data_IF_893772764595
#
_entry.id   IF_893772764595
#
_cell.length_a   1.000
_cell.length_b   1.000
_cell.length_c   1.000
_cell.angle_alpha   90.00
_cell.angle_beta   90.00
_cell.angle_gamma   90.00
#
_symmetry.space_group_name_H-M   'P 1'
#
loop_
_entity.id
_entity.type
_entity.pdbx_description
1 polymer ?
#
# COMPACT_ATOMS: atom_id res chain seq x y z
N UNK A 1 -15.00 7.21 9.82
CA UNK A 1 -15.61 6.63 8.33
C UNK A 1 -15.08 5.41 7.77
N UNK A 2 -15.93 4.51 7.26
CA UNK A 2 -15.31 3.30 6.69
C UNK A 2 -13.90 3.71 5.90
N UNK A 3 -12.68 2.63 5.71
CA UNK A 3 -11.99 2.40 4.73
C UNK A 3 -12.85 1.79 4.17
N UNK A 4 -12.64 1.92 2.76
CA UNK A 4 -13.28 1.16 1.52
C UNK A 4 -11.90 0.08 1.95
N UNK A 5 -12.68 -1.14 2.22
CA UNK A 5 -12.88 -2.61 2.18
C UNK A 5 -13.57 -3.43 1.12
N UNK A 6 -13.05 -4.15 0.73
CA UNK A 6 -13.88 -4.73 -0.79
C UNK A 6 -13.38 -5.87 -0.73
N UNK A 7 -14.81 -6.65 -0.03
CA UNK A 7 -15.19 -7.94 -0.35
C UNK A 7 -14.77 -8.55 -1.53
N UNK A 8 -13.73 -9.40 -1.53
CA UNK A 8 -13.32 -10.28 -2.29
C UNK A 8 -14.37 -11.16 -3.19
N UNK A 9 -14.47 -11.50 -4.18
CA UNK A 9 -16.20 -11.84 -5.26
C UNK A 9 -14.87 -12.65 -5.82
N UNK A 10 -15.53 -13.63 -6.65
CA UNK A 10 -15.26 -14.37 -7.76
C UNK A 10 -14.24 -13.76 -9.16
N UNK A 11 -14.84 -12.68 -9.06
CA UNK A 11 -13.83 -11.42 -10.00
C UNK A 11 -13.18 -10.81 -9.75
N UNK A 12 -12.18 -10.89 -10.72
CA UNK A 12 -10.97 -9.97 -10.44
C UNK A 12 -11.78 -8.55 -10.80
N UNK A 13 -11.61 -7.37 -9.81
CA UNK A 13 -11.67 -5.98 -9.96
C UNK A 13 -10.52 -5.21 -10.92
N UNK A 14 -10.60 -5.06 -12.05
CA UNK A 14 -9.68 -4.67 -13.47
C UNK A 14 -10.00 -2.86 -13.69
N UNK A 15 -8.83 -2.00 -13.02
CA UNK A 15 -8.72 -0.89 -14.26
C UNK A 15 -7.38 -0.35 -13.75
N UNK A 16 -6.75 -1.01 -14.58
CA UNK A 16 -5.11 -0.72 -15.21
C UNK A 16 -5.27 -0.58 -16.99
N UNK A 17 -4.93 0.70 -16.91
CA UNK A 17 -4.69 1.43 -18.20
C UNK A 17 -3.11 1.01 -18.68
N UNK A 18 -2.59 0.80 -19.81
CA UNK A 18 -1.23 -0.01 -20.25
C UNK A 18 -0.38 0.99 -20.36
N UNK A 19 -0.17 2.28 -20.49
CA UNK A 19 0.94 3.19 -20.79
C UNK A 19 1.49 3.39 -19.97
N UNK A 20 3.31 3.45 -20.27
CA UNK A 20 4.20 4.19 -19.69
C UNK A 20 4.82 4.32 -18.33
N UNK A 21 6.03 4.00 -18.04
CA UNK A 21 6.35 4.04 -17.01
C UNK A 21 5.80 3.09 -15.90
N UNK A 22 7.26 2.52 -15.20
CA UNK A 22 6.65 1.76 -13.47
C UNK A 22 6.24 3.00 -13.00
N UNK A 23 6.70 4.21 -12.84
CA UNK A 23 6.17 5.34 -12.18
C UNK A 23 5.21 6.39 -12.44
N UNK A 24 4.32 6.36 -12.28
CA UNK A 24 3.37 7.71 -13.24
C UNK A 24 2.61 8.65 -11.86
N UNK A 25 3.78 9.89 -12.09
CA UNK A 25 2.96 10.80 -11.09
C UNK A 25 1.52 11.43 -11.29
N UNK A 26 0.96 11.11 -10.42
CA UNK A 26 -0.50 11.27 -10.16
C UNK A 26 -1.00 13.20 -10.26
N UNK A 27 -2.09 13.46 -11.20
CA UNK A 27 -2.00 15.00 -11.42
C UNK A 27 -2.63 15.67 -10.16
N UNK A 28 -2.49 16.44 -9.68
CA UNK A 28 -3.35 17.46 -8.52
C UNK A 28 -4.76 17.79 -9.46
N UNK A 29 -5.61 17.57 -8.34
CA UNK A 29 -7.35 17.48 -8.85
C UNK A 29 -7.81 16.31 -9.86
N UNK A 30 -6.82 15.15 -10.19
CA UNK A 30 -7.77 14.08 -10.60
C UNK A 30 -8.31 13.38 -9.34
N UNK A 31 -9.32 12.52 -9.89
CA UNK A 31 -10.04 11.92 -8.67
C UNK A 31 -9.45 10.97 -8.08
N UNK A 32 -8.47 10.32 -9.26
CA UNK A 32 -7.69 9.46 -8.10
C UNK A 32 -6.39 10.01 -6.80
N UNK A 33 -5.98 10.88 -7.55
CA UNK A 33 -5.05 12.14 -6.44
C UNK A 33 -6.01 12.09 -5.45
N UNK A 34 -7.26 12.78 -5.74
CA UNK A 34 -8.10 13.50 -4.47
C UNK A 34 -8.57 12.32 -3.51
N UNK A 35 -8.54 10.82 -4.18
CA UNK A 35 -8.91 10.29 -3.04
C UNK A 35 -7.95 9.22 -2.50
N UNK A 36 -6.51 9.19 -2.95
CA UNK A 36 -5.17 8.94 -2.33
C UNK A 36 -4.77 10.17 -1.49
N UNK A 37 -5.07 11.13 -1.91
CA UNK A 37 -4.37 12.14 -1.31
C UNK A 37 -5.33 12.27 0.32
N UNK A 38 -6.88 11.85 0.33
CA UNK A 38 -7.89 12.10 1.35
C UNK A 38 -7.56 10.99 2.35
N UNK A 39 -7.25 9.64 1.54
CA UNK A 39 -6.90 8.60 2.90
C UNK A 39 -5.43 9.39 3.67
N UNK A 40 -4.16 9.34 2.47
CA UNK A 40 -2.90 9.40 3.37
C UNK A 40 -3.29 10.91 4.27
N UNK A 41 -3.59 11.37 4.01
CA UNK A 41 -3.85 12.82 4.59
C UNK A 41 -4.26 12.22 6.27
N UNK A 42 -5.58 11.77 6.00
CA UNK A 42 -6.51 11.30 7.37
C UNK A 42 -5.46 10.10 8.22
N UNK A 43 -4.46 9.18 6.96
CA UNK A 43 -3.74 8.21 8.09
C UNK A 43 -2.51 9.61 8.64
N UNK A 44 -2.76 10.41 8.13
CA UNK A 44 -1.29 11.37 9.05
C UNK A 44 -1.66 12.35 10.04
N UNK A 45 -2.95 12.23 10.30
CA UNK A 45 -3.01 12.62 11.29
C UNK A 45 -2.67 12.70 12.62
N UNK A 46 -2.27 14.06 12.82
CA UNK A 46 -1.27 14.64 14.29
C UNK A 46 0.25 14.78 13.77
N UNK A 47 0.59 14.20 12.79
CA UNK A 47 2.13 13.87 11.98
C UNK A 47 2.33 15.44 11.65
N UNK A 48 1.86 16.73 11.85
CA UNK A 48 2.26 18.13 11.53
C UNK A 48 2.89 17.92 9.82
N UNK A 49 2.91 16.71 9.28
CA UNK A 49 3.10 16.54 7.48
C UNK A 49 2.02 17.10 6.40
N UNK A 50 2.76 17.11 5.23
CA UNK A 50 1.85 17.45 4.46
C UNK A 50 2.04 16.99 3.00
N UNK A 51 1.26 16.54 2.20
CA UNK A 51 1.30 15.51 1.28
C UNK A 51 2.37 16.28 -0.01
N UNK A 52 2.96 16.24 -0.56
CA UNK A 52 4.07 17.11 -1.69
C UNK A 52 3.91 16.68 -2.82
N UNK A 53 3.30 14.81 -3.27
CA UNK A 53 3.62 14.26 -4.31
C UNK A 53 3.19 12.73 -4.00
N UNK A 54 2.41 12.69 -5.01
CA UNK A 54 1.76 11.07 -5.64
C UNK A 54 1.99 10.32 -6.26
N UNK A 55 2.53 9.22 -6.27
CA UNK A 55 3.19 8.79 -7.82
C UNK A 55 2.47 7.11 -7.39
N UNK A 56 1.72 6.50 -8.80
CA UNK A 56 1.17 5.42 -9.04
C UNK A 56 2.21 4.23 -9.28
N UNK A 57 2.72 3.74 -8.65
CA UNK A 57 3.28 2.35 -9.29
C UNK A 57 2.72 1.63 -10.04
N UNK A 58 3.31 1.01 -11.36
CA UNK A 58 3.15 0.20 -12.31
C UNK A 58 3.52 -0.87 -12.54
N UNK A 59 3.95 -1.94 -11.11
CA UNK A 59 4.48 -3.27 -11.49
C UNK A 59 3.32 -4.37 -11.54
N UNK A 60 3.31 -4.83 -13.08
CA UNK A 60 2.30 -5.61 -13.06
C UNK A 60 2.83 -7.57 -12.83
N UNK A 61 3.77 -7.44 -12.18
CA UNK A 61 3.87 -8.38 -11.83
C UNK A 61 3.81 -8.55 -10.33
N UNK A 62 3.81 -8.10 -9.70
CA UNK A 62 3.65 -8.26 -8.51
C UNK A 62 1.69 -7.76 -8.41
N UNK A 63 1.60 -6.73 -8.69
CA UNK A 63 -0.18 -6.94 -9.14
C UNK A 63 -0.54 -8.24 -9.74
N UNK A 64 -0.10 -8.93 -10.52
CA UNK A 64 -0.56 -10.11 -11.23
C UNK A 64 -0.29 -11.48 -10.25
N UNK A 65 0.67 -11.53 -9.41
CA UNK A 65 0.92 -12.01 -8.44
C UNK A 65 -0.66 -12.19 -7.41
N UNK A 66 -0.53 -11.28 -7.11
CA UNK A 66 -1.68 -10.16 -5.96
C UNK A 66 -3.11 -10.48 -6.45
N UNK A 67 -3.55 -10.73 -7.36
CA UNK A 67 -4.75 -11.40 -8.22
C UNK A 67 -4.79 -12.60 -7.95
N UNK A 68 -3.66 -13.43 -8.41
CA UNK A 68 -3.82 -15.22 -7.77
C UNK A 68 -4.21 -15.20 -7.18
N UNK A 69 -3.23 -14.63 -5.88
CA UNK A 69 -3.30 -15.02 -4.18
C UNK A 69 -4.93 -14.78 -3.94
N UNK A 70 -5.52 -13.98 -3.97
CA UNK A 70 -6.46 -12.76 -3.93
C UNK A 70 -7.93 -14.21 -4.51
N UNK A 71 -7.77 -14.84 -5.53
CA UNK A 71 -8.66 -15.79 -6.28
C UNK A 71 -8.21 -16.93 -5.79
N UNK A 72 -7.25 -17.53 -5.32
CA UNK A 72 -6.98 -18.76 -4.48
C UNK A 72 -7.73 -18.53 -3.00
N UNK A 73 -7.17 -17.50 -2.52
CA UNK A 73 -8.00 -16.95 -0.92
C UNK A 73 -9.37 -17.38 -0.96
N UNK A 74 -10.04 -17.00 -2.21
CA UNK A 74 -11.72 -16.95 -1.99
C UNK A 74 -12.26 -18.35 -2.27
N UNK A 75 -11.01 -19.25 -3.15
CA UNK A 75 -11.49 -20.81 -3.56
C UNK A 75 -11.03 -21.64 -2.29
N UNK A 76 -10.11 -21.27 -1.60
CA UNK A 76 -9.60 -22.33 -0.71
C UNK A 76 -10.41 -22.66 0.67
N UNK A 77 -11.30 -21.19 1.11
CA UNK A 77 -11.45 -21.35 2.28
C UNK A 77 -13.31 -20.50 2.49
N UNK A 78 -14.22 -21.75 2.12
CA UNK A 78 -15.53 -20.84 1.79
C UNK A 78 -16.45 -20.15 3.30
N UNK A 79 -15.79 -20.63 4.00
CA UNK A 79 -16.02 -20.09 5.44
C UNK A 79 -15.40 -18.93 5.89
N UNK A 80 -14.33 -18.14 5.47
CA UNK A 80 -13.66 -17.28 6.01
C UNK A 80 -13.76 -16.04 4.47
N UNK A 81 -14.27 -15.09 5.12
CA UNK A 81 -14.27 -13.66 4.09
C UNK A 81 -12.85 -13.53 4.10
N UNK A 82 -12.59 -12.72 3.16
CA UNK A 82 -10.82 -12.10 2.89
C UNK A 82 -11.63 -10.67 2.12
N UNK A 83 -11.10 -9.89 2.68
CA UNK A 83 -10.97 -8.43 2.11
C UNK A 83 -9.64 -8.05 1.28
N UNK A 84 -9.54 -7.21 0.59
CA UNK A 84 -8.74 -6.27 0.27
C UNK A 84 -8.98 -4.74 1.08
N UNK A 85 -7.64 -4.21 1.46
CA UNK A 85 -7.87 -2.86 2.00
C UNK A 85 -6.64 -2.05 2.27
N UNK A 86 -6.71 -1.06 2.21
CA UNK A 86 -5.85 0.02 1.81
C UNK A 86 -4.46 0.43 3.13
N UNK A 87 -3.36 -0.01 3.26
CA UNK A 87 -2.71 0.09 5.13
C UNK A 87 -1.48 1.06 4.10
N UNK A 88 -0.78 1.62 5.20
CA UNK A 88 0.63 2.45 4.86
C UNK A 88 1.94 1.86 5.68
N UNK A 89 3.05 2.14 4.99
CA UNK A 89 4.08 1.97 5.97
C UNK A 89 4.90 2.76 5.27
N UNK A 90 6.03 3.56 6.16
CA UNK A 90 7.17 4.45 6.08
C UNK A 90 8.15 3.98 6.00
N UNK A 91 9.03 4.26 5.28
CA UNK A 91 10.07 3.48 4.55
C UNK A 91 11.17 5.08 4.20
N UNK A 92 12.39 4.71 4.41
CA UNK A 92 13.66 5.51 3.86
C UNK A 92 13.02 5.53 2.59
N UNK A 93 13.75 6.79 1.90
CA UNK A 93 13.78 6.98 0.46
C UNK A 93 14.64 6.33 -0.06
N UNK A 94 15.60 6.33 0.39
CA UNK A 94 16.85 5.23 0.13
C UNK A 94 16.85 4.11 -0.15
N UNK A 95 15.67 3.29 0.55
CA UNK A 95 15.23 1.93 0.40
C UNK A 95 14.12 2.05 -1.01
N UNK A 96 13.28 3.22 -1.15
CA UNK A 96 12.58 2.84 -2.19
C UNK A 96 12.92 2.15 -3.27
N UNK A 97 13.99 2.28 -3.88
CA UNK A 97 14.14 1.33 -5.16
C UNK A 97 14.34 -0.34 -4.81
N UNK A 98 14.83 -0.50 -3.69
CA UNK A 98 14.54 -2.03 -3.16
C UNK A 98 13.01 -1.99 -3.39
N UNK A 99 12.30 -1.45 -2.34
CA UNK A 99 11.21 -1.72 -1.98
C UNK A 99 10.27 -2.31 -3.64
N UNK A 100 10.12 -1.08 -4.35
CA UNK A 100 9.74 -1.46 -5.57
C UNK A 100 10.07 -2.48 -6.72
N UNK A 101 11.71 -3.01 -6.53
CA UNK A 101 11.99 -4.05 -7.00
C UNK A 101 11.69 -5.19 -6.83
N UNK A 102 11.14 -5.58 -5.43
CA UNK A 102 11.51 -6.55 -4.25
C UNK A 102 10.30 -6.58 -3.03
N UNK A 103 8.89 -6.19 -4.27
CA UNK A 103 8.03 -5.91 -3.36
C UNK A 103 8.16 -5.85 -1.86
N UNK A 104 8.67 -4.82 -1.10
CA UNK A 104 8.70 -4.17 -0.08
C UNK A 104 9.29 -5.61 1.04
N UNK A 105 10.49 -6.41 0.53
CA UNK A 105 11.15 -7.39 1.46
C UNK A 105 12.30 -6.94 2.08
N UNK A 106 11.47 -7.27 3.74
CA UNK A 106 12.12 -6.49 5.06
C UNK A 106 13.66 -6.68 4.87
N UNK A 107 14.23 -7.68 4.35
CA UNK A 107 15.95 -8.59 4.38
C UNK A 107 16.67 -7.14 3.60
N UNK A 108 15.95 -6.60 2.40
CA UNK A 108 16.28 -5.46 1.48
C UNK A 108 15.98 -4.51 1.95
N UNK A 109 15.26 -4.26 2.50
CA UNK A 109 14.49 -2.32 2.70
C UNK A 109 14.67 -1.79 4.45
N UNK A 110 16.08 -2.63 5.01
CA UNK A 110 16.26 -2.95 6.26
C UNK A 110 15.13 -2.53 6.96
N UNK A 111 14.22 -3.67 6.93
CA UNK A 111 12.96 -3.32 7.81
C UNK A 111 13.34 -4.86 9.18
N UNK A 112 12.62 -4.07 10.11
CA UNK A 112 13.37 -5.30 11.09
C UNK A 112 12.10 -6.70 11.41
N UNK A 113 10.58 -5.91 10.92
CA UNK A 113 9.59 -6.74 10.05
C UNK A 113 8.72 -6.13 9.45
N UNK A 114 7.89 -6.28 8.56
CA UNK A 114 6.82 -6.26 7.77
C UNK A 114 5.48 -6.08 8.39
N UNK A 115 5.36 -4.72 8.72
CA UNK A 115 4.19 -3.79 9.05
C UNK A 115 3.65 -3.49 8.34
N UNK A 116 1.80 -3.19 8.32
CA UNK A 116 0.98 -2.36 7.33
C UNK A 116 0.04 -1.51 8.56
N UNK A 117 0.18 -0.31 9.01
CA UNK A 117 -0.64 0.29 9.47
C UNK A 117 -1.93 0.74 8.79
N UNK A 118 -2.52 1.66 9.49
CA UNK A 118 -4.53 1.80 9.23
C UNK A 118 -3.85 3.19 9.20
N UNK A 119 -2.92 3.61 9.99
CA UNK A 119 -2.50 4.85 10.60
C UNK A 119 -0.76 5.08 10.54
N UNK A 120 -0.72 6.69 9.69
CA UNK A 120 1.03 6.87 9.59
C UNK A 120 1.73 6.91 10.90
N UNK A 121 2.18 6.02 11.55
CA UNK A 121 2.91 6.43 12.57
C UNK A 121 4.03 7.99 12.48
N UNK A 122 3.76 8.75 13.29
CA UNK A 122 4.81 9.54 12.72
C UNK A 122 6.10 9.45 13.78
N UNK A 123 6.24 8.42 14.69
CA UNK A 123 7.60 7.75 15.54
C UNK A 123 8.09 6.89 14.62
N UNK A 124 8.49 6.27 13.85
CA UNK A 124 9.25 5.10 13.86
C UNK A 124 10.63 6.36 14.71
N UNK A 125 11.18 5.99 15.40
CA UNK A 125 12.23 6.50 15.94
C UNK A 125 13.33 5.85 14.94
N UNK A 126 14.19 6.58 14.64
CA UNK A 126 15.38 6.19 13.57
C UNK A 126 16.36 6.94 12.57
N UNK A 127 15.39 7.41 11.66
CA UNK A 127 15.72 8.11 10.78
C UNK A 127 14.98 9.92 10.22
N UNK A 128 16.09 10.59 9.86
CA UNK A 128 15.99 12.00 9.83
C UNK A 128 14.42 11.62 9.36
N UNK A 129 13.96 12.81 9.60
CA UNK A 129 12.28 13.29 9.09
C UNK A 129 12.31 13.41 7.93
N UNK A 130 13.15 14.24 6.92
CA UNK A 130 13.15 14.76 5.58
C UNK A 130 13.63 13.52 4.89
N UNK A 131 13.80 12.68 4.85
CA UNK A 131 14.21 11.07 4.00
C UNK A 131 12.85 10.13 3.86
N UNK A 132 12.16 10.44 4.78
CA UNK A 132 10.69 9.82 4.29
C UNK A 132 9.66 9.60 3.48
N UNK A 133 9.28 8.63 3.16
CA UNK A 133 8.48 8.27 2.11
C UNK A 133 6.99 7.31 2.97
N UNK A 134 5.69 7.92 2.23
CA UNK A 134 4.68 6.57 2.64
C UNK A 134 4.80 5.76 1.35
N UNK A 135 4.62 4.30 1.66
CA UNK A 135 3.75 3.57 0.57
C UNK A 135 2.33 3.31 1.24
N UNK A 136 1.71 3.09 0.07
CA UNK A 136 0.19 3.04 -0.04
C UNK A 136 0.42 1.73 -1.00
N UNK A 137 -0.30 0.56 0.55
CA UNK A 137 0.00 -0.76 0.19
C UNK A 137 -1.61 -1.34 0.05
N UNK A 138 -2.22 -2.34 -1.28
CA UNK A 138 -3.38 -2.84 -1.00
C UNK A 138 -2.75 -4.38 -0.38
N UNK A 139 -3.29 -4.87 0.66
CA UNK A 139 -3.37 -6.22 1.21
C UNK A 139 -4.54 -6.99 1.34
N UNK A 140 -3.95 -8.04 1.48
CA UNK A 140 -5.14 -9.06 1.72
C UNK A 140 -5.45 -9.60 3.09
N UNK A 141 -6.87 -9.58 4.11
CA UNK A 141 -6.79 -9.92 4.88
C UNK A 141 -8.18 -10.26 5.86
N UNK A 142 -8.20 -11.12 6.14
CA UNK A 142 -9.26 -12.09 6.79
C UNK A 142 -9.76 -11.02 8.01
N UNK A 143 -9.23 -9.85 8.32
CA UNK A 143 -9.55 -8.93 9.34
C UNK A 143 -9.39 -7.37 9.12
N UNK A 144 -10.35 -6.51 8.18
CA UNK A 144 -10.27 -5.51 7.67
C UNK A 144 -9.95 -4.69 8.87
N UNK A 145 -10.37 -5.02 9.86
CA UNK A 145 -10.84 -3.62 11.24
C UNK A 145 -9.48 -3.40 11.70
N UNK A 146 -8.14 -4.80 12.17
CA UNK A 146 -7.05 -4.53 12.46
C UNK A 146 -6.67 -3.51 12.14
N UNK A 147 -5.88 -2.56 13.21
CA UNK A 147 -5.15 -1.07 12.99
C UNK A 147 -3.77 -1.60 11.85
N UNK A 148 -2.87 -2.96 12.98
CA UNK A 148 -1.70 -3.12 11.77
C UNK A 148 -1.70 -4.27 11.36
N UNK A 149 -1.55 -4.66 10.31
CA UNK A 149 -1.55 -6.36 9.17
C UNK A 149 0.02 -6.35 9.36
N UNK A 150 0.36 -7.74 10.04
CA UNK A 150 1.04 -8.58 9.32
C UNK A 150 1.20 -9.64 8.05
N UNK A 151 1.66 -9.48 7.03
CA UNK A 151 1.68 -10.12 5.79
C UNK A 151 1.89 -11.67 5.77
N UNK A 152 1.43 -12.53 5.99
CA UNK A 152 1.75 -14.07 5.89
C UNK A 152 3.10 -13.91 4.64
N UNK A 153 2.80 -13.69 3.62
CA UNK A 153 3.83 -14.13 1.91
C UNK A 153 3.30 -12.83 1.68
N UNK A 154 4.45 -12.75 0.48
CA UNK A 154 4.95 -11.49 -0.12
C UNK A 154 3.84 -10.95 -1.51
N UNK A 155 2.88 -12.09 -1.29
CA UNK A 155 1.91 -12.44 -2.26
C UNK A 155 0.40 -12.06 -1.86
N UNK A 156 0.07 -11.35 -0.28
CA UNK A 156 -0.96 -10.84 -0.07
C UNK A 156 -1.07 -9.64 0.53
N UNK A 157 0.33 -8.66 -0.40
CA UNK A 157 0.05 -6.89 -0.80
C UNK A 157 1.08 -6.97 -1.88
N UNK A 158 0.71 -5.38 -2.09
CA UNK A 158 1.33 -5.20 -3.22
C UNK A 158 1.79 -3.35 -3.29
N UNK A 159 2.67 -3.06 -3.49
CA UNK A 159 2.90 -1.29 -3.66
C UNK A 159 1.86 -0.67 -4.66
N UNK A 160 0.96 0.53 -4.18
CA UNK A 160 -0.39 0.83 -5.46
C UNK A 160 0.65 2.27 -5.49
N UNK A 161 0.61 2.82 -4.38
CA UNK A 161 1.46 4.34 -4.87
C UNK A 161 2.74 4.36 -3.48
N UNK A 162 3.30 5.23 -3.84
CA UNK A 162 4.55 6.28 -3.64
C UNK A 162 4.26 7.91 -2.90
N UNK A 163 4.40 8.07 -1.83
CA UNK A 163 3.66 9.31 -1.47
C UNK A 163 4.75 10.03 -0.49
N UNK A 164 5.48 11.23 -1.15
CA UNK A 164 6.21 12.00 -0.70
C UNK A 164 5.63 13.17 0.00
N UNK A 165 6.09 13.46 0.91
CA UNK A 165 6.08 13.94 2.71
C UNK A 165 6.70 15.36 2.55
N UNK A 166 6.20 16.65 2.95
CA UNK A 166 6.67 17.57 3.39
C UNK A 166 6.44 18.36 4.64
#
# INVERSE_FOLDING_TARGET
>A
MSYESVILRHAASFHWNRQDGQLTELLPGSSEYMTIHSQVHQALVGSGRTISRIVRVKNLIDFGQFLVREQFLVCQNGNTKYFRVRRFISLNAANLQEALKYNLDPRRCNLSNLQFESQVLGSVSGWPHEDRIVLVVQVLTCNPLQGTIYPDKSLDYFIEYVVNLH
#
